data_IF_292665991375
#
_entry.id   IF_292665991375
#
_cell.length_a   1.000
_cell.length_b   1.000
_cell.length_c   1.000
_cell.angle_alpha   90.00
_cell.angle_beta   90.00
_cell.angle_gamma   90.00
#
_symmetry.space_group_name_H-M   'P 1'
#
loop_
_entity.id
_entity.type
_entity.pdbx_description
1 polymer ?
#
# COMPACT_ATOMS: atom_id res chain seq x y z
N UNK A 1 22.19 0.39 21.98
CA UNK A 1 20.92 -0.36 22.75
C UNK A 1 21.32 -0.88 23.53
N UNK A 2 22.17 -0.01 24.81
CA UNK A 2 22.25 0.04 26.36
C UNK A 2 21.56 0.89 26.69
N UNK A 3 21.58 1.99 26.20
CA UNK A 3 20.51 3.19 27.09
C UNK A 3 18.96 2.54 27.16
N UNK A 4 18.51 2.31 25.86
CA UNK A 4 17.15 1.45 26.72
C UNK A 4 17.13 0.40 27.51
N UNK A 5 18.20 -0.56 27.67
CA UNK A 5 17.85 -1.33 29.10
C UNK A 5 17.77 -0.53 30.50
N UNK A 6 18.80 0.69 30.37
CA UNK A 6 18.90 1.64 31.31
C UNK A 6 17.26 2.67 32.24
N UNK A 7 16.78 2.23 30.82
CA UNK A 7 15.47 3.28 30.84
C UNK A 7 14.45 1.91 31.74
N UNK A 8 14.66 1.07 31.98
CA UNK A 8 13.64 -0.19 32.11
C UNK A 8 14.16 -0.60 33.64
N UNK A 9 12.80 -0.41 34.60
CA UNK A 9 13.17 -0.81 35.98
C UNK A 9 12.19 -1.31 36.40
N UNK A 10 11.89 -2.50 36.91
CA UNK A 10 11.19 -3.30 37.54
C UNK A 10 9.46 -3.84 36.13
N UNK A 11 10.16 -3.91 35.04
CA UNK A 11 9.34 -3.71 33.60
C UNK A 11 8.85 -2.87 33.52
N UNK A 12 8.86 -1.59 33.85
CA UNK A 12 8.35 -0.19 33.39
C UNK A 12 9.53 -0.19 32.66
N UNK A 13 9.10 0.91 31.28
CA UNK A 13 10.28 1.77 30.35
C UNK A 13 9.26 2.99 30.90
N UNK A 14 10.68 3.64 31.48
CA UNK A 14 10.45 5.06 31.52
C UNK A 14 11.24 6.13 30.23
N UNK A 15 10.44 7.29 30.22
CA UNK A 15 10.75 8.34 29.01
C UNK A 15 12.17 8.97 29.29
N UNK A 16 12.40 9.25 31.01
CA UNK A 16 13.58 9.74 31.47
C UNK A 16 14.46 8.99 32.34
N UNK A 17 15.77 9.20 32.68
CA UNK A 17 16.99 8.47 32.99
C UNK A 17 16.58 8.73 34.24
N UNK A 18 16.35 9.52 34.62
CA UNK A 18 16.23 10.36 36.37
C UNK A 18 14.51 9.70 36.81
N UNK A 19 13.96 9.43 36.07
CA UNK A 19 12.59 8.60 36.59
C UNK A 19 13.15 6.96 36.76
N UNK A 20 13.70 6.57 35.72
CA UNK A 20 14.29 5.12 35.70
C UNK A 20 15.46 4.79 36.91
N UNK A 21 16.13 5.71 37.58
CA UNK A 21 17.11 5.93 38.55
C UNK A 21 16.44 5.68 40.00
N UNK A 22 15.29 6.87 40.05
CA UNK A 22 14.88 7.15 41.15
C UNK A 22 13.86 5.73 41.20
N UNK A 23 12.98 5.58 40.09
CA UNK A 23 12.72 3.51 40.65
C UNK A 23 13.25 2.66 40.89
N UNK A 24 14.83 2.34 40.34
CA UNK A 24 15.74 1.71 40.83
C UNK A 24 15.87 1.66 42.58
N UNK A 25 16.37 2.79 43.02
CA UNK A 25 16.52 3.42 44.47
C UNK A 25 15.06 3.04 45.10
N UNK A 26 14.00 3.17 44.57
CA UNK A 26 12.66 3.01 45.22
C UNK A 26 12.69 1.47 44.96
N UNK A 27 12.89 0.44 44.58
CA UNK A 27 13.03 -0.90 44.56
C UNK A 27 14.08 -1.21 46.01
N UNK A 28 15.09 -0.86 45.67
CA UNK A 28 16.14 -0.95 47.06
C UNK A 28 15.15 -0.68 48.70
N UNK A 29 14.55 0.55 48.60
CA UNK A 29 14.12 1.05 49.51
C UNK A 29 12.51 0.31 50.21
N UNK A 30 11.78 -0.49 49.24
CA UNK A 30 10.73 -1.06 49.72
C UNK A 30 11.65 -2.69 49.74
N UNK A 31 12.70 -2.60 49.46
CA UNK A 31 13.38 -4.13 49.67
C UNK A 31 13.78 -4.09 51.10
N UNK A 32 14.15 -2.81 51.59
CA UNK A 32 14.49 -2.54 53.27
C UNK A 32 13.12 -2.56 54.37
N UNK A 33 12.12 -1.87 53.43
CA UNK A 33 11.32 -1.46 54.24
C UNK A 33 10.50 -3.07 54.41
N UNK A 34 10.21 -3.48 53.45
CA UNK A 34 9.49 -5.27 53.65
C UNK A 34 10.29 -5.96 54.74
N UNK A 35 11.87 -5.84 54.56
CA UNK A 35 12.63 -6.84 55.94
C UNK A 35 12.55 -6.04 57.07
N UNK A 36 12.07 -4.75 56.95
CA UNK A 36 11.67 -4.52 58.67
C UNK A 36 10.28 -4.37 58.71
N UNK A 37 9.21 -4.69 57.96
CA UNK A 37 8.29 -5.15 58.33
C UNK A 37 7.86 -6.45 58.79
N UNK A 38 8.33 -7.36 58.30
CA UNK A 38 8.27 -8.75 58.03
C UNK A 38 8.61 -9.30 59.72
N UNK A 39 7.12 -9.53 60.30
CA UNK A 39 7.61 -10.08 61.69
C UNK A 39 6.35 -9.06 62.82
N UNK A 40 5.98 -7.62 62.11
CA UNK A 40 5.59 -6.68 63.09
C UNK A 40 4.52 -7.35 63.16
N UNK A 41 3.25 -5.92 64.28
CA UNK A 41 1.95 -6.67 64.25
C UNK A 41 1.30 -5.54 63.09
N UNK A 42 -0.01 -6.19 62.98
CA UNK A 42 -0.75 -5.48 62.20
C UNK A 42 -1.13 -4.10 62.14
N UNK A 43 -0.89 -3.56 63.31
CA UNK A 43 -1.53 -2.06 63.63
C UNK A 43 0.03 -1.57 62.84
N UNK A 44 1.13 -2.11 63.41
CA UNK A 44 2.52 -1.27 63.02
C UNK A 44 2.36 -1.25 61.93
N UNK A 45 2.35 -2.18 61.07
CA UNK A 45 2.53 -2.09 59.39
C UNK A 45 1.45 -1.02 59.21
N UNK A 46 0.26 -0.92 60.00
CA UNK A 46 -0.46 0.24 59.09
C UNK A 46 -0.22 1.76 59.14
N UNK A 47 0.32 2.12 60.63
CA UNK A 47 1.47 3.12 61.05
C UNK A 47 2.36 3.84 59.86
N UNK A 48 3.20 2.18 59.63
CA UNK A 48 4.18 2.27 58.52
C UNK A 48 3.92 2.70 57.27
N UNK A 49 2.36 2.19 56.57
CA UNK A 49 1.84 2.39 55.82
C UNK A 49 1.31 3.99 55.28
N UNK A 50 0.70 4.31 56.51
CA UNK A 50 0.26 5.35 56.61
C UNK A 50 1.51 6.42 56.19
N UNK A 51 2.53 6.24 57.27
CA UNK A 51 3.94 6.90 57.36
C UNK A 51 4.41 7.40 55.88
N UNK A 52 4.74 6.29 55.62
CA UNK A 52 4.87 6.15 54.08
C UNK A 52 4.26 6.89 52.97
N UNK A 53 3.39 6.88 53.10
CA UNK A 53 2.06 7.73 52.10
C UNK A 53 2.09 9.48 52.68
N UNK A 54 2.34 9.84 53.85
CA UNK A 54 2.55 11.17 54.10
C UNK A 54 3.75 11.84 53.97
N UNK A 55 5.11 10.99 53.72
CA UNK A 55 6.18 11.29 53.41
C UNK A 55 6.67 10.96 51.83
N UNK A 56 5.79 10.44 51.11
CA UNK A 56 5.65 10.29 49.82
C UNK A 56 6.89 9.84 49.58
N UNK A 57 7.10 8.60 50.57
CA UNK A 57 8.65 7.48 49.86
C UNK A 57 8.27 6.71 48.79
N UNK A 58 7.32 7.23 47.75
CA UNK A 58 7.16 6.42 46.73
C UNK A 58 6.25 7.31 45.83
N UNK A 59 6.86 7.33 44.48
CA UNK A 59 6.52 8.18 43.55
C UNK A 59 6.12 7.53 42.42
N UNK A 60 7.11 6.68 42.34
CA UNK A 60 7.24 6.05 40.86
C UNK A 60 6.45 5.08 40.65
N UNK A 61 5.91 4.31 39.72
CA UNK A 61 5.29 3.09 39.22
C UNK A 61 5.04 2.04 40.24
N UNK A 62 6.56 1.80 40.20
CA UNK A 62 7.39 0.50 40.97
C UNK A 62 7.20 0.62 42.54
N UNK A 63 7.18 1.90 42.93
CA UNK A 63 6.92 2.00 44.30
C UNK A 63 5.68 2.06 44.85
N UNK A 64 4.45 2.38 43.53
CA UNK A 64 2.82 1.74 44.08
C UNK A 64 2.71 0.37 43.74
N UNK A 65 3.53 -0.07 43.06
CA UNK A 65 3.05 -1.95 43.00
C UNK A 65 3.85 -2.02 44.60
N UNK A 66 4.65 -1.60 44.90
CA UNK A 66 4.84 -1.90 46.49
C UNK A 66 4.08 -1.66 47.26
N UNK A 67 3.24 -0.31 47.21
CA UNK A 67 1.78 0.22 48.64
C UNK A 67 0.80 -0.78 48.51
N UNK A 68 0.69 -0.96 46.76
CA UNK A 68 -0.78 -2.56 46.91
C UNK A 68 -0.34 -3.64 47.44
N UNK A 69 1.06 -4.28 46.85
CA UNK A 69 1.92 -5.13 47.65
C UNK A 69 1.27 -5.16 49.62
N UNK A 70 1.48 -3.84 49.93
CA UNK A 70 1.73 -3.53 51.36
C UNK A 70 0.11 -3.69 52.08
N UNK A 71 -1.01 -3.05 51.25
CA UNK A 71 -2.38 -2.77 51.13
C UNK A 71 -2.70 -4.47 51.20
N UNK A 72 -2.32 -5.23 50.33
CA UNK A 72 -2.59 -6.36 50.39
C UNK A 72 -2.80 -7.66 50.91
N UNK A 73 -0.91 -6.73 52.05
CA UNK A 73 -1.39 -7.52 53.07
C UNK A 73 -1.34 -7.24 54.32
N UNK A 74 -1.83 -5.91 54.41
CA UNK A 74 -2.75 -5.62 55.63
C UNK A 74 -3.94 -6.01 55.83
N UNK A 75 -4.86 -6.27 54.28
CA UNK A 75 -6.14 -6.86 54.10
C UNK A 75 -6.21 -8.26 54.34
N UNK A 76 -4.46 -9.37 54.28
CA UNK A 76 -4.82 -10.43 54.70
C UNK A 76 -4.88 -10.55 56.47
N UNK A 77 -3.46 -9.99 56.77
CA UNK A 77 -3.76 -9.77 58.46
C UNK A 77 -5.09 -9.39 58.96
N UNK A 78 -6.06 -8.78 58.48
CA UNK A 78 -7.79 -8.28 58.87
C UNK A 78 -7.26 -6.98 59.26
N UNK A 79 -6.94 -5.99 58.71
CA UNK A 79 -7.37 -4.96 59.03
C UNK A 79 -8.40 -4.36 57.97
N UNK A 80 -9.48 -3.79 58.54
CA UNK A 80 -10.72 -3.11 57.87
C UNK A 80 -9.90 -2.18 56.24
N UNK A 81 -10.72 -3.00 55.50
CA UNK A 81 -10.80 -1.93 54.14
C UNK A 81 -10.70 -0.03 53.98
N UNK A 82 -11.41 -0.31 55.64
CA UNK A 82 -12.28 1.38 55.63
C UNK A 82 -11.05 2.27 56.05
N UNK A 83 -10.12 1.59 57.28
CA UNK A 83 -8.82 1.88 58.15
C UNK A 83 -7.76 2.38 57.10
N UNK A 84 -7.44 1.56 55.98
CA UNK A 84 -6.48 1.80 54.80
C UNK A 84 -6.44 2.80 54.18
N UNK A 85 -5.85 3.66 54.11
CA UNK A 85 -5.83 5.03 53.60
C UNK A 85 -5.66 4.51 51.65
N UNK A 86 -6.24 4.84 50.73
CA UNK A 86 -5.94 4.56 49.63
C UNK A 86 -4.68 5.71 49.00
N UNK A 87 -3.86 5.10 48.02
CA UNK A 87 -2.81 5.28 47.23
C UNK A 87 -2.97 6.81 46.81
N UNK A 88 -2.75 7.57 47.07
CA UNK A 88 -2.84 9.15 46.14
C UNK A 88 -1.81 9.23 44.64
N UNK A 89 -2.93 9.53 43.97
CA UNK A 89 -2.14 9.60 42.46
C UNK A 89 -2.04 10.74 42.56
N UNK A 90 -0.66 11.17 42.55
CA UNK A 90 0.29 12.51 41.66
C UNK A 90 0.09 12.92 40.66
N UNK A 91 0.22 12.00 39.52
CA UNK A 91 -0.12 12.44 38.11
C UNK A 91 -1.93 12.24 38.06
N UNK A 92 -2.10 13.20 36.56
CA UNK A 92 -3.36 13.17 36.44
C UNK A 92 -3.42 12.27 34.58
N UNK A 93 -3.82 10.79 35.09
CA UNK A 93 -3.95 10.15 34.23
C UNK A 93 -5.34 10.87 32.98
N UNK A 94 -4.92 11.60 32.15
CA UNK A 94 -5.40 12.03 31.07
C UNK A 94 -5.43 11.29 29.78
N UNK A 95 -6.00 10.00 29.80
CA UNK A 95 -6.02 9.28 28.49
C UNK A 95 -6.76 10.45 27.69
N UNK A 96 -6.14 10.93 26.29
CA UNK A 96 -7.02 11.44 25.55
C UNK A 96 -7.20 10.45 24.94
N UNK A 97 -8.39 9.58 24.98
CA UNK A 97 -8.84 8.74 24.22
C UNK A 97 -8.45 8.73 22.48
N UNK A 98 -7.28 7.84 22.11
CA UNK A 98 -6.92 7.87 20.78
C UNK A 98 -8.21 6.65 20.17
N UNK A 99 -9.15 7.82 19.51
CA UNK A 99 -10.48 7.43 18.81
C UNK A 99 -10.37 5.68 18.59
N UNK A 100 -11.22 5.15 19.43
CA UNK A 100 -11.00 3.78 19.07
C UNK A 100 -11.69 3.72 17.31
N UNK A 101 -11.55 4.21 16.69
CA UNK A 101 -11.64 3.76 15.82
C UNK A 101 -10.40 3.80 14.87
N UNK A 102 -9.37 4.26 15.32
CA UNK A 102 -8.14 4.25 14.94
C UNK A 102 -7.47 3.19 15.21
N UNK A 103 -7.69 2.41 16.80
CA UNK A 103 -7.63 1.23 17.14
C UNK A 103 -7.86 -0.26 17.12
N UNK A 104 -8.22 -0.37 16.13
CA UNK A 104 -8.74 -2.01 15.43
C UNK A 104 -7.57 -2.31 14.84
N UNK A 105 -6.25 -1.49 14.65
CA UNK A 105 -5.25 -1.86 13.77
C UNK A 105 -3.81 -2.87 14.74
N UNK A 106 -3.62 -2.34 15.87
CA UNK A 106 -2.79 -2.68 16.14
C UNK A 106 -2.39 -3.93 16.93
N UNK A 107 -3.23 -4.89 16.92
CA UNK A 107 -2.72 -6.30 17.36
C UNK A 107 -1.70 -7.31 16.22
N UNK A 108 -1.81 -6.42 15.18
CA UNK A 108 -0.71 -6.99 13.95
C UNK A 108 0.39 -5.92 13.59
N UNK A 109 0.75 -5.23 14.22
CA UNK A 109 2.08 -4.65 14.46
C UNK A 109 3.45 -5.53 14.45
N UNK A 110 3.79 -6.42 13.55
CA UNK A 110 5.21 -7.05 13.78
C UNK A 110 5.45 -7.15 12.22
N UNK A 111 4.61 -5.94 11.73
CA UNK A 111 5.64 -5.36 10.63
C UNK A 111 5.79 -4.13 10.51
N UNK A 112 7.08 -3.38 10.75
CA UNK A 112 7.18 -2.28 10.64
C UNK A 112 6.49 -1.32 9.46
N UNK A 113 5.92 -0.41 9.89
CA UNK A 113 5.34 0.83 8.66
C UNK A 113 6.44 2.09 9.05
N UNK A 114 6.85 1.54 7.36
CA UNK A 114 7.02 2.77 7.31
C UNK A 114 6.90 4.03 7.05
N UNK A 115 7.11 5.05 8.00
CA UNK A 115 6.60 6.10 8.04
C UNK A 115 5.85 7.14 7.22
N UNK A 116 4.60 7.09 7.01
CA UNK A 116 3.88 7.62 6.28
C UNK A 116 3.74 9.16 6.48
N UNK A 117 4.47 9.51 6.26
CA UNK A 117 4.47 11.10 6.33
C UNK A 117 2.88 11.49 5.97
N UNK A 118 2.30 11.93 7.31
CA UNK A 118 1.15 12.71 7.31
C UNK A 118 1.15 13.68 5.97
N UNK A 119 0.32 13.47 5.00
CA UNK A 119 0.04 15.15 3.77
C UNK A 119 -0.40 15.72 4.70
N UNK A 120 -0.06 16.87 4.86
CA UNK A 120 -0.29 18.17 5.39
C UNK A 120 -1.49 18.94 4.35
N UNK A 121 -2.64 19.74 4.78
CA UNK A 121 -3.40 19.83 4.59
C UNK A 121 -2.91 20.81 3.22
N UNK A 122 -2.02 21.46 3.19
CA UNK A 122 -1.30 22.09 2.03
C UNK A 122 -0.76 20.77 0.88
N UNK A 123 -0.56 19.70 1.00
CA UNK A 123 0.12 18.77 0.30
C UNK A 123 -1.36 18.23 -0.31
N UNK A 124 -2.30 17.82 0.47
CA UNK A 124 -3.77 17.82 -0.21
C UNK A 124 -4.44 18.81 -1.20
N UNK A 125 -4.09 19.99 -0.68
CA UNK A 125 -4.74 21.07 -1.66
C UNK A 125 -3.69 21.18 -3.21
N UNK A 126 -2.18 20.54 -3.02
CA UNK A 126 -1.35 20.84 -4.12
C UNK A 126 -1.98 19.25 -4.85
N UNK A 127 -2.24 18.08 -4.59
CA UNK A 127 -2.25 17.21 -4.96
C UNK A 127 -3.72 17.14 -5.96
N UNK A 128 -4.72 17.85 -5.38
CA UNK A 128 -6.38 17.94 -5.95
C UNK A 128 -5.71 19.21 -6.89
N UNK A 129 -5.40 20.06 -7.20
CA UNK A 129 -4.69 21.23 -8.76
C UNK A 129 -4.31 20.41 -9.36
N UNK A 130 -2.96 19.59 -9.08
CA UNK A 130 -2.57 18.68 -9.94
C UNK A 130 -3.26 17.93 -10.57
N UNK A 131 -4.23 16.77 -9.55
CA UNK A 131 -4.74 16.38 -10.76
C UNK A 131 -6.03 16.80 -11.47
N UNK A 132 -7.00 17.83 -11.26
CA UNK A 132 -7.16 18.79 -11.70
C UNK A 132 -6.87 19.24 -13.15
N UNK A 133 -5.68 19.25 -12.77
CA UNK A 133 -4.66 19.65 -14.37
C UNK A 133 -4.49 18.59 -15.28
N UNK A 134 -4.23 17.79 -14.91
CA UNK A 134 -3.90 16.04 -15.91
C UNK A 134 -5.51 15.84 -15.94
N UNK A 135 -6.50 16.38 -15.50
CA UNK A 135 -7.82 15.30 -16.01
C UNK A 135 -8.41 17.12 -17.37
N UNK A 136 -8.15 18.28 -16.84
CA UNK A 136 -8.37 19.09 -17.85
C UNK A 136 -7.25 19.28 -19.43
N UNK A 137 -5.81 18.49 -18.98
CA UNK A 137 -5.08 17.93 -20.18
C UNK A 137 -5.31 16.86 -20.78
N UNK A 138 -6.25 15.83 -20.42
CA UNK A 138 -7.05 14.42 -21.33
C UNK A 138 -8.22 15.12 -21.79
N UNK A 139 -8.77 16.02 -21.46
CA UNK A 139 -10.15 16.55 -22.00
C UNK A 139 -9.77 17.17 -23.26
N UNK A 140 -8.31 18.00 -23.17
CA UNK A 140 -8.05 18.90 -24.26
C UNK A 140 -7.13 18.15 -25.44
N UNK A 141 -6.63 16.63 -24.92
CA UNK A 141 -6.03 15.89 -25.99
C UNK A 141 -7.36 15.24 -26.87
N UNK A 142 -8.17 14.85 -25.79
CA UNK A 142 -9.28 14.19 -26.24
C UNK A 142 -10.43 15.41 -27.77
N UNK A 143 -10.26 16.51 -26.99
CA UNK A 143 -10.55 17.17 -27.73
C UNK A 143 -9.35 17.85 -29.41
N UNK A 144 -8.35 17.93 -28.90
CA UNK A 144 -7.33 17.83 -30.22
C UNK A 144 -7.40 16.65 -31.10
N UNK A 145 -7.63 15.71 -30.72
CA UNK A 145 -7.91 14.23 -31.49
C UNK A 145 -9.12 14.16 -32.37
N UNK A 146 -9.94 15.05 -31.73
CA UNK A 146 -11.21 15.28 -32.17
C UNK A 146 -11.62 16.42 -33.29
N UNK A 147 -10.77 17.47 -32.83
CA UNK A 147 -10.80 18.23 -33.82
C UNK A 147 -10.00 18.21 -35.15
N UNK A 148 -8.65 17.40 -34.89
CA UNK A 148 -7.58 16.91 -35.49
C UNK A 148 -8.19 15.60 -36.31
N UNK A 149 -9.26 15.28 -35.76
CA UNK A 149 -9.76 14.11 -36.06
C UNK A 149 -9.97 13.84 -37.86
N UNK A 150 -10.61 15.04 -38.55
CA UNK A 150 -10.53 14.80 -39.97
C UNK A 150 -9.46 13.53 -40.69
N UNK A 151 -10.38 12.49 -40.90
CA UNK A 151 -10.01 11.70 -41.65
C UNK A 151 -8.66 10.93 -41.96
N UNK A 152 -7.83 11.47 -41.02
CA UNK A 152 -6.30 10.34 -41.39
C UNK A 152 -6.46 8.97 -41.04
N UNK A 153 -7.18 8.49 -40.85
CA UNK A 153 -7.07 7.00 -40.89
C UNK A 153 -8.36 6.05 -41.92
N UNK A 154 -9.09 6.42 -42.33
CA UNK A 154 -10.48 6.43 -43.24
C UNK A 154 -10.16 6.91 -44.57
N UNK A 155 -9.51 8.33 -44.94
CA UNK A 155 -9.61 8.53 -46.03
C UNK A 155 -8.06 8.30 -46.94
N UNK A 156 -6.97 7.77 -45.88
CA UNK A 156 -5.58 7.04 -46.57
C UNK A 156 -6.26 5.60 -46.89
N UNK A 157 -6.81 4.92 -46.03
CA UNK A 157 -7.02 3.61 -46.52
C UNK A 157 -7.82 3.79 -48.40
N UNK A 158 -9.20 4.27 -48.39
CA UNK A 158 -9.68 4.36 -49.37
C UNK A 158 -8.82 4.88 -50.36
N UNK A 159 -8.10 5.90 -50.11
CA UNK A 159 -7.04 6.55 -51.39
C UNK A 159 -6.06 5.35 -51.78
N UNK A 160 -5.20 4.78 -50.45
CA UNK A 160 -4.54 3.23 -50.73
C UNK A 160 -5.36 2.16 -51.60
N UNK A 161 -6.46 1.85 -50.86
CA UNK A 161 -7.07 0.60 -52.04
C UNK A 161 -7.03 0.87 -53.56
N UNK A 162 -7.69 2.46 -53.64
CA UNK A 162 -7.73 3.19 -55.10
C UNK A 162 -6.63 3.19 -56.06
N UNK A 163 -5.55 3.11 -55.20
CA UNK A 163 -4.16 3.13 -56.06
C UNK A 163 -3.97 1.90 -56.49
N UNK A 164 -4.08 1.06 -55.50
CA UNK A 164 -4.08 -0.29 -55.85
C UNK A 164 -4.39 -0.97 -56.68
N UNK A 165 -6.05 -0.62 -56.81
CA UNK A 165 -7.21 -1.22 -58.54
C UNK A 165 -6.19 -0.41 -59.94
N UNK A 166 -6.22 0.85 -59.42
CA UNK A 166 -5.41 1.89 -60.67
C UNK A 166 -3.96 0.85 -61.18
N UNK A 167 -3.19 0.30 -60.01
CA UNK A 167 -1.90 -0.07 -60.25
C UNK A 167 -2.58 -1.55 -60.90
N UNK A 168 -3.60 -1.79 -60.72
CA UNK A 168 -3.93 -3.69 -61.07
C UNK A 168 -3.88 -3.82 -62.36
N UNK A 169 -4.88 -2.47 -62.82
CA UNK A 169 -5.38 -2.41 -64.08
C UNK A 169 -4.16 -2.16 -65.07
N UNK A 170 -3.01 -0.99 -64.98
CA UNK A 170 -1.64 -0.97 -65.36
C UNK A 170 -0.96 -2.64 -65.54
N UNK A 171 -1.09 -3.19 -64.43
CA UNK A 171 -0.19 -4.46 -64.56
C UNK A 171 -1.02 -5.15 -65.96
N UNK A 172 -1.93 -5.18 -65.65
CA UNK A 172 -2.95 -6.19 -66.36
C UNK A 172 -2.91 -5.98 -68.26
N UNK A 173 -2.88 -4.54 -68.17
CA UNK A 173 -3.24 -4.07 -69.02
C UNK A 173 -1.73 -4.25 -70.40
N UNK A 174 -0.78 -3.99 -69.46
CA UNK A 174 0.58 -4.43 -69.34
C UNK A 174 1.38 -5.67 -69.84
N UNK A 175 0.54 -6.49 -69.07
CA UNK A 175 0.43 -8.39 -69.28
C UNK A 175 -0.43 -8.64 -70.37
N UNK A 176 -1.68 -8.18 -70.96
CA UNK A 176 -1.97 -8.65 -71.80
C UNK A 176 -1.27 -8.04 -72.91
N UNK A 177 -1.00 -6.83 -73.38
CA UNK A 177 0.12 -6.27 -74.63
C UNK A 177 0.68 -7.17 -74.49
N UNK A 178 1.99 -7.43 -73.53
CA UNK A 178 2.91 -8.48 -74.00
C UNK A 178 2.92 -9.76 -74.27
N UNK A 179 1.33 -10.31 -73.88
CA UNK A 179 1.27 -11.93 -74.45
C UNK A 179 0.48 -11.25 -75.31
N UNK A 180 -0.39 -10.40 -76.01
CA UNK A 180 -0.20 -10.32 -77.45
C UNK A 180 0.70 -9.69 -78.46
N UNK A 181 1.30 -9.39 -77.64
CA UNK A 181 3.08 -9.14 -78.65
C UNK A 181 3.79 -10.80 -78.82
N UNK A 182 3.27 -11.41 -78.01
CA UNK A 182 4.29 -13.03 -77.88
C UNK A 182 3.41 -13.64 -79.31
N UNK A 183 1.95 -13.30 -78.64
CA UNK A 183 1.32 -14.50 -79.55
C UNK A 183 1.24 -13.62 -81.53
N UNK A 184 1.80 -12.92 -81.35
CA UNK A 184 2.06 -11.93 -82.60
C UNK A 184 3.17 -12.43 -82.99
N UNK A 185 4.57 -12.44 -82.27
CA UNK A 185 5.95 -12.99 -82.50
C UNK A 185 5.52 -14.67 -82.92
N UNK A 186 5.00 -15.16 -82.06
CA UNK A 186 5.00 -17.26 -82.20
C UNK A 186 4.17 -17.55 -83.18
N UNK A 187 3.27 -16.87 -84.57
CA UNK A 187 2.06 -17.11 -85.07
C UNK A 187 1.25 -17.77 -84.73
N UNK A 188 0.79 -17.79 -83.17
CA UNK A 188 -0.20 -18.80 -82.46
C UNK A 188 -1.64 -18.77 -83.59
N UNK A 189 -1.79 -17.16 -83.89
CA UNK A 189 -3.05 -17.15 -84.21
C UNK A 189 -3.58 -17.77 -85.71
N UNK A 190 -2.04 -18.42 -86.25
CA UNK A 190 -1.99 -19.42 -87.78
C UNK A 190 -1.96 -20.69 -86.86
N UNK A 191 -1.60 -21.19 -85.47
CA UNK A 191 -1.97 -22.83 -85.37
C UNK A 191 -3.26 -23.02 -84.91
N UNK A 192 -3.94 -22.27 -84.30
CA UNK A 192 -5.32 -22.80 -84.04
C UNK A 192 -6.29 -22.70 -84.85
N UNK A 193 -6.03 -21.44 -86.35
CA UNK A 193 -7.12 -21.88 -87.83
C UNK A 193 -6.74 -23.06 -88.31
N UNK A 194 -5.39 -23.24 -88.02
CA UNK A 194 -4.51 -24.39 -88.68
C UNK A 194 -4.99 -26.19 -88.09
N UNK A 195 -5.18 -25.89 -86.76
CA UNK A 195 -5.86 -27.00 -85.70
C UNK A 195 -6.86 -27.29 -86.33
N UNK A 196 -8.19 -26.50 -86.38
CA UNK A 196 -9.27 -26.47 -86.94
C UNK A 196 -9.48 -26.80 -87.93
N UNK A 197 -8.68 -26.61 -88.63
CA UNK A 197 -9.06 -26.88 -90.51
C UNK A 197 -8.14 -27.94 -90.73
N UNK A 198 -7.01 -28.67 -90.00
CA UNK A 198 -6.99 -29.99 -90.17
C UNK A 198 -7.84 -31.00 -89.80
N UNK A 199 -8.08 -30.57 -89.14
CA UNK A 199 -9.29 -32.01 -88.16
C UNK A 199 -10.50 -31.93 -89.01
N UNK A 200 -10.43 -31.08 -89.73
CA UNK A 200 -11.89 -31.03 -90.67
C UNK A 200 -11.67 -31.59 -92.03
N UNK A 201 -10.55 -31.86 -92.32
CA UNK A 201 -10.23 -32.45 -93.97
C UNK A 201 -9.44 -33.99 -93.99
N UNK A 202 -9.58 -34.32 -93.45
CA UNK A 202 -8.94 -36.26 -92.78
C UNK A 202 -10.10 -37.50 -92.58
N UNK A 203 -12.01 -36.69 -92.89
CA UNK A 203 -12.73 -37.48 -92.75
C UNK A 203 -13.25 -37.61 -94.22
N UNK A 204 -13.32 -38.80 -94.83
CA UNK A 204 -13.49 -39.20 -95.83
C UNK A 204 -12.76 -38.89 -97.43
N UNK A 205 -13.44 -39.60 -98.24
CA UNK A 205 -13.73 -41.04 -98.29
C UNK A 205 -12.61 -41.58 -99.15
N UNK A 206 -12.32 -43.27 -98.97
CA UNK A 206 -12.82 -44.14 -99.77
C UNK A 206 -12.84 -45.80 -99.69
N UNK A 207 -13.93 -45.99 -99.79
CA UNK A 207 -14.33 -46.96 -99.78
C UNK A 207 -15.31 -47.79 -101.08
N UNK A 208 -14.70 -48.68 -102.14
CA UNK A 208 -14.59 -49.86 -102.47
C UNK A 208 -13.44 -50.80 -102.83
#
# INVERSE_FOLDING_TARGET
>A
MEDQKELVVGGYRFDRLSDASEAALEIEKATYFEQRISGRSPENMLAIYDKVLDERIFVTPVGWEYLKFLQARLKEEGIDADRIRPIPLYHTFHFQKVDEQENKGVARERIHPSMKKKMTTADKMRISVIMNVILVLLVAVLFIITLNGENANALNYRKAIQNQYASWEQELTEREKAVKEKEQELQIEDDKEAATTSEAAEDTPDGT
#
